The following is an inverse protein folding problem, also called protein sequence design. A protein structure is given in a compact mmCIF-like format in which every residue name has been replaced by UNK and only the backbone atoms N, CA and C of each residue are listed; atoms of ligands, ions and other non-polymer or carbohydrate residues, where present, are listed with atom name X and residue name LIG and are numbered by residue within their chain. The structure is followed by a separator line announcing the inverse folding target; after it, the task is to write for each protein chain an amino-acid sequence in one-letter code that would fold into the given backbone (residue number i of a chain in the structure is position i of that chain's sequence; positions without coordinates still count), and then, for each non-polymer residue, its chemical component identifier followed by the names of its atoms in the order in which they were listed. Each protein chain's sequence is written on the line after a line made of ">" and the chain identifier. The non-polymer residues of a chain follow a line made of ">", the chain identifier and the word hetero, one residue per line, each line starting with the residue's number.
data_IF_305303439230
#
_entry.id   IF_305303439230
#
_cell.length_a   1.000
_cell.length_b   1.000
_cell.length_c   1.000
_cell.angle_alpha   90.00
_cell.angle_beta   90.00
_cell.angle_gamma   90.00
#
_symmetry.space_group_name_H-M   'P 1'
#
loop_
_entity.id
_entity.type
_entity.pdbx_description
1 polymer ?
#
# COMPACT_ATOMS: atom_id res chain seq x y z
N UNK A 1 0.47 25.42 -3.69
CA UNK A 1 0.39 24.25 -3.48
C UNK A 1 1.22 22.77 -3.41
N UNK A 2 2.54 23.30 -3.44
CA UNK A 2 3.63 23.10 -3.17
C UNK A 2 3.85 22.18 -2.09
N UNK A 3 3.77 23.38 -1.03
CA UNK A 3 3.84 22.79 0.69
C UNK A 3 2.52 21.64 0.57
N UNK A 4 0.96 21.62 0.16
CA UNK A 4 0.36 21.20 0.43
C UNK A 4 0.25 19.68 0.27
N UNK A 5 1.09 19.50 -1.24
CA UNK A 5 1.50 18.31 -1.79
C UNK A 5 2.22 17.65 -0.99
N UNK A 6 3.25 18.14 0.04
CA UNK A 6 4.20 17.99 0.53
C UNK A 6 3.95 17.38 1.75
N UNK A 7 2.91 18.04 2.43
CA UNK A 7 2.01 17.41 3.66
C UNK A 7 1.18 16.46 3.52
N UNK A 8 0.33 16.34 2.47
CA UNK A 8 -0.40 15.00 2.56
C UNK A 8 0.81 13.96 1.46
N UNK A 9 1.61 14.18 0.74
CA UNK A 9 2.27 12.81 0.49
C UNK A 9 3.35 11.89 2.26
N UNK A 10 3.98 13.15 2.53
CA UNK A 10 4.34 12.82 3.68
C UNK A 10 3.72 12.91 4.55
N UNK A 11 2.26 12.84 5.43
CA UNK A 11 1.54 12.47 6.44
C UNK A 11 0.61 11.15 5.56
N UNK A 12 0.74 10.57 4.28
CA UNK A 12 0.31 9.06 3.33
C UNK A 12 1.76 8.41 4.31
N UNK A 13 3.17 8.41 3.93
CA UNK A 13 3.95 8.41 4.14
C UNK A 13 4.62 7.43 5.29
N UNK A 14 3.55 8.17 6.25
CA UNK A 14 3.98 8.09 7.60
C UNK A 14 2.37 7.49 8.12
N UNK A 15 1.50 6.84 7.26
CA UNK A 15 0.32 5.92 7.50
C UNK A 15 0.69 4.77 7.05
N UNK A 16 1.32 5.03 5.75
CA UNK A 16 1.51 3.76 4.85
C UNK A 16 2.91 2.97 5.22
N UNK A 17 4.22 3.94 5.83
CA UNK A 17 5.40 3.02 6.23
C UNK A 17 5.53 1.97 7.34
N UNK A 18 4.40 2.19 8.49
CA UNK A 18 4.45 1.30 8.98
C UNK A 18 3.51 -0.19 8.68
N UNK A 19 2.43 0.33 8.51
CA UNK A 19 1.66 -1.36 7.03
C UNK A 19 2.69 -1.93 6.98
N UNK A 20 3.73 -1.18 5.87
CA UNK A 20 4.75 -2.04 5.06
C UNK A 20 5.34 -2.64 5.62
N UNK A 21 6.07 -2.48 6.88
CA UNK A 21 6.70 -2.92 8.23
C UNK A 21 6.26 -4.23 8.89
N UNK A 22 5.41 -4.13 9.11
CA UNK A 22 4.82 -4.89 9.47
C UNK A 22 4.20 -6.19 8.91
N UNK A 23 3.54 -5.54 7.36
CA UNK A 23 3.68 -6.67 6.54
C UNK A 23 4.20 -7.76 6.05
N UNK A 24 5.57 -7.02 5.79
CA UNK A 24 6.95 -7.58 5.43
C UNK A 24 7.42 -8.68 6.89
N UNK A 25 7.37 -8.41 7.96
CA UNK A 25 7.53 -8.97 9.05
C UNK A 25 7.02 -10.28 9.16
N UNK A 26 5.38 -10.02 8.78
CA UNK A 26 4.47 -11.13 9.51
C UNK A 26 4.56 -11.54 7.73
N UNK A 27 5.27 -11.37 6.74
CA UNK A 27 5.39 -12.47 5.55
C UNK A 27 6.60 -13.25 6.40
N UNK A 28 7.84 -12.64 6.38
CA UNK A 28 9.08 -13.15 7.09
C UNK A 28 8.09 -14.54 8.06
N UNK A 29 7.79 -13.76 9.03
CA UNK A 29 7.56 -15.11 10.18
C UNK A 29 6.85 -16.41 9.47
N UNK A 30 5.40 -16.03 8.86
CA UNK A 30 4.77 -17.21 7.82
C UNK A 30 5.77 -18.01 6.80
N UNK A 31 6.36 -17.28 6.32
CA UNK A 31 7.65 -18.32 5.46
C UNK A 31 8.57 -19.11 6.45
N UNK A 32 8.86 -18.20 7.43
CA UNK A 32 9.69 -19.18 8.65
C UNK A 32 9.11 -20.12 9.28
N UNK A 33 7.73 -19.84 9.46
CA UNK A 33 7.13 -20.78 10.67
C UNK A 33 5.94 -22.19 9.31
N UNK A 34 6.47 -21.88 8.03
CA UNK A 34 6.06 -22.80 6.65
C UNK A 34 4.34 -22.95 6.82
N UNK A 35 3.87 -21.74 6.44
CA UNK A 35 2.53 -21.55 6.62
C UNK A 35 2.03 -20.63 5.68
N UNK A 36 2.21 -21.36 4.47
CA UNK A 36 2.00 -20.90 2.94
C UNK A 36 0.55 -20.31 2.67
N UNK A 37 -0.85 -21.09 3.53
CA UNK A 37 -1.94 -20.02 3.54
C UNK A 37 -2.33 -19.42 3.84
N UNK A 38 -1.91 -19.21 5.20
CA UNK A 38 -1.89 -17.45 5.63
C UNK A 38 -1.41 -16.53 5.29
N UNK A 39 -0.10 -16.67 4.60
CA UNK A 39 0.23 -15.42 3.46
C UNK A 39 -0.51 -15.25 2.49
N UNK A 40 -1.73 -15.95 1.62
CA UNK A 40 -2.50 -15.87 0.98
C UNK A 40 -3.54 -14.82 1.61
N UNK A 41 -4.13 -15.26 2.65
CA UNK A 41 -4.78 -14.91 3.48
C UNK A 41 -4.66 -13.28 3.84
N UNK A 42 -3.18 -13.00 4.60
CA UNK A 42 -2.64 -11.81 4.94
C UNK A 42 -3.05 -10.88 3.26
N UNK A 43 -2.34 -11.27 1.80
CA UNK A 43 -2.71 -10.24 0.72
C UNK A 43 -4.33 -10.59 0.60
N UNK A 44 -4.52 -10.78 1.11
CA UNK A 44 -6.52 -10.46 0.74
C UNK A 44 -6.83 -9.59 1.83
N UNK A 45 -6.26 -9.11 3.07
CA UNK A 45 -6.48 -8.75 4.53
C UNK A 45 -5.85 -7.57 3.93
N UNK A 46 -4.94 -7.24 3.05
CA UNK A 46 -4.19 -6.25 2.58
C UNK A 46 -4.67 -5.46 1.93
N UNK A 47 -5.08 -6.54 0.74
CA UNK A 47 -5.86 -5.62 -0.26
C UNK A 47 -7.44 -5.01 -0.08
N UNK A 48 -8.33 -5.67 1.14
CA UNK A 48 -9.02 -5.05 1.86
C UNK A 48 -9.14 -3.63 2.82
N UNK A 49 -8.09 -3.82 3.38
CA UNK A 49 -7.70 -2.72 4.28
C UNK A 49 -6.92 -1.40 3.22
N UNK A 50 -6.22 -2.06 2.14
CA UNK A 50 -5.90 -0.73 1.04
C UNK A 50 -7.18 -0.28 0.46
N UNK A 51 -8.41 -1.04 0.01
CA UNK A 51 -9.44 -0.45 -0.78
C UNK A 51 -10.18 0.79 0.10
N UNK A 52 -10.07 -0.41 1.38
CA UNK A 52 -11.23 0.89 2.45
C UNK A 52 -10.44 1.95 2.47
N UNK A 53 -9.21 2.91 2.85
CA UNK A 53 -8.25 3.45 3.16
C UNK A 53 -8.26 4.28 1.92
N UNK A 54 -8.00 3.68 0.66
CA UNK A 54 -8.18 4.41 -0.47
C UNK A 54 -9.60 5.25 -0.80
N UNK A 55 -10.30 4.75 -0.56
CA UNK A 55 -11.15 5.15 -0.84
C UNK A 55 -12.04 7.08 0.01
N UNK A 56 -11.31 7.04 1.16
CA UNK A 56 -11.39 8.16 1.75
C UNK A 56 -9.96 8.67 1.44
N UNK A 57 -8.73 9.08 0.78
CA UNK A 57 -7.93 9.53 -0.30
C UNK A 57 -8.23 9.96 -1.09
N UNK A 58 -9.30 8.99 -1.70
CA UNK A 58 -9.71 9.80 -3.16
C UNK A 58 -10.80 11.07 -2.66
N UNK A 59 -11.52 10.37 -2.25
CA UNK A 59 -12.77 11.28 -1.99
C UNK A 59 -12.34 13.01 -0.96
N UNK A 60 -11.18 12.82 -0.19
CA UNK A 60 -10.31 14.22 -0.30
C UNK A 60 -9.32 14.82 -1.47
N UNK A 61 -9.27 13.96 -2.27
CA UNK A 61 -8.46 14.51 -3.23
C UNK A 61 -9.46 15.27 -3.93
N UNK A 62 -10.56 14.59 -4.48
CA UNK A 62 -11.43 15.08 -5.24
C UNK A 62 -12.09 16.42 -4.73
N UNK A 63 -12.67 16.42 -3.30
CA UNK A 63 -12.57 17.86 -2.99
C UNK A 63 -11.66 18.75 -3.12
N UNK A 64 -10.29 18.43 -3.11
CA UNK A 64 -8.91 19.74 -2.95
C UNK A 64 -8.97 19.86 -4.81
N UNK A 65 -9.34 19.50 -5.42
CA UNK A 65 -9.17 19.76 -6.61
C UNK A 65 -10.28 19.62 -7.71
N UNK A 66 -11.54 19.96 -7.39
CA UNK A 66 -12.53 20.63 -7.59
C UNK A 66 -13.03 21.59 -8.83
N UNK A 67 -11.51 22.65 -8.54
CA UNK A 67 -11.54 23.46 -9.80
C UNK A 67 -10.11 23.34 -10.84
N UNK A 68 -9.15 21.91 -10.63
CA UNK A 68 -8.34 21.77 -11.18
C UNK A 68 -8.71 20.98 -12.63
N UNK A 69 -7.67 20.70 -13.72
CA UNK A 69 -7.83 19.59 -15.07
C UNK A 69 -7.80 18.08 -14.14
N UNK A 70 -8.77 17.48 -14.48
CA UNK A 70 -9.03 16.21 -14.88
C UNK A 70 -7.94 15.73 -14.63
N UNK A 71 -6.65 15.60 -15.55
CA UNK A 71 -5.29 14.99 -15.44
C UNK A 71 -4.99 14.93 -14.10
N UNK A 72 -5.06 15.64 -13.12
CA UNK A 72 -4.16 16.19 -12.29
C UNK A 72 -4.97 15.49 -11.36
N UNK A 73 -5.72 15.16 -11.39
CA UNK A 73 -7.08 14.18 -10.30
C UNK A 73 -6.57 12.74 -10.91
N UNK A 74 -6.66 12.60 -11.88
CA UNK A 74 -6.39 11.46 -12.20
C UNK A 74 -4.47 10.59 -12.51
N UNK A 75 -3.91 11.86 -11.91
CA UNK A 75 -2.47 11.40 -12.07
C UNK A 75 -2.39 10.86 -10.56
N UNK A 76 -2.53 12.01 -9.44
CA UNK A 76 -2.79 11.63 -7.94
C UNK A 76 -3.33 10.50 -7.93
N UNK A 77 -4.10 9.77 -8.24
CA UNK A 77 -5.11 8.88 -7.98
C UNK A 77 -3.83 7.59 -8.14
N UNK A 78 -3.54 7.91 -9.68
CA UNK A 78 -2.94 6.65 -10.11
C UNK A 78 -1.14 6.83 -8.95
N UNK A 79 -0.66 7.73 -8.22
CA UNK A 79 0.39 7.77 -7.32
C UNK A 79 -0.60 7.27 -6.51
N UNK A 80 -1.36 7.37 -5.75
CA UNK A 80 -2.18 6.75 -4.53
C UNK A 80 -2.59 5.57 -4.26
N UNK A 81 -2.95 4.97 -5.72
CA UNK A 81 -3.31 3.51 -6.00
C UNK A 81 -1.92 2.71 -5.74
N UNK A 82 -0.65 3.20 -6.45
CA UNK A 82 0.95 2.65 -6.46
C UNK A 82 0.83 2.86 -5.42
N UNK A 83 1.00 3.52 -4.31
CA UNK A 83 1.79 3.83 -2.51
C UNK A 83 0.78 2.78 -2.36
N UNK A 84 -0.30 2.57 -2.43
CA UNK A 84 -0.71 1.47 -1.11
C UNK A 84 0.05 0.08 -1.66
N UNK A 85 -0.13 -0.08 -3.04
CA UNK A 85 -0.34 -1.23 -3.69
C UNK A 85 1.28 -2.00 -3.55
N UNK A 86 2.02 -0.99 -3.01
CA UNK A 86 3.32 -1.60 -2.66
C UNK A 86 3.58 -2.30 -1.89
N UNK A 87 2.46 -2.41 -0.41
CA UNK A 87 2.23 -3.40 0.09
C UNK A 87 2.65 -4.84 0.26
N UNK A 88 1.25 -5.03 -0.74
CA UNK A 88 1.06 -6.11 -0.95
C UNK A 88 2.44 -7.34 -2.06
N UNK A 89 2.58 -5.89 -2.93
CA UNK A 89 3.77 -6.62 -4.06
C UNK A 89 5.01 -6.71 -3.31
N UNK A 90 5.50 -6.10 -2.73
CA UNK A 90 6.59 -6.15 -1.74
C UNK A 90 6.16 -7.70 -0.90
N UNK A 91 5.61 -7.83 -0.34
CA UNK A 91 5.38 -8.75 0.66
C UNK A 91 5.50 -10.32 -0.64
N UNK A 92 4.56 -10.21 -2.19
CA UNK A 92 5.01 -11.38 -2.74
C UNK A 92 6.31 -11.62 -3.50
N UNK A 93 6.95 -10.72 -3.71
CA UNK A 93 8.93 -10.44 -3.65
C UNK A 93 9.36 -10.92 -2.62
N UNK A 94 9.23 -10.56 -1.29
CA UNK A 94 9.74 -11.27 -0.25
C UNK A 94 9.77 -12.83 -0.01
N UNK A 95 8.11 -12.88 -0.21
CA UNK A 95 7.62 -14.59 -0.03
C UNK A 95 8.47 -15.03 -1.14
N UNK A 96 8.13 -14.83 -2.18
CA UNK A 96 9.12 -15.63 -3.50
C UNK A 96 10.28 -15.83 -3.16
N UNK A 97 11.16 -14.90 -2.51
CA UNK A 97 13.01 -14.62 -2.29
C UNK A 97 13.10 -15.96 -1.18
N UNK A 98 12.65 -15.40 -0.15
CA UNK A 98 12.66 -16.18 1.19
C UNK A 98 11.89 -17.73 0.93
N UNK A 99 10.94 -18.15 0.17
CA UNK A 99 11.24 -19.76 -0.35
C UNK A 99 11.56 -20.58 -1.01
N UNK A 100 12.34 -19.38 -1.64
CA UNK A 100 13.84 -19.99 -2.83
C UNK A 100 14.87 -20.70 -1.72
N UNK A 101 14.89 -20.13 -0.64
CA UNK A 101 16.06 -20.22 -0.11
C UNK A 101 15.97 -21.50 1.38
N UNK A 102 14.28 -22.05 1.43
CA UNK A 102 14.11 -22.72 2.33
C UNK A 102 13.74 -24.31 1.79
N UNK A 103 13.38 -23.86 0.42
CA UNK A 103 13.46 -25.32 -0.48
C UNK A 103 14.80 -25.05 -1.23
#
# INVERSE_FOLDING_TARGET
>A
MMHFLLAFYSALLLKVLPLLVVSLLLTFLLVKAKMPKFFYLLIVVEVIAISVLHYSTVVTSISLYMEERVWIILFNMAILVGIYLMIPILSIILYRVLRKRVY
#
